data_IF_365002547486
#
_entry.id   IF_365002547486
#
_cell.length_a   1.000
_cell.length_b   1.000
_cell.length_c   1.000
_cell.angle_alpha   90.00
_cell.angle_beta   90.00
_cell.angle_gamma   90.00
#
_symmetry.space_group_name_H-M   'P 1'
#
loop_
_entity.id
_entity.type
_entity.pdbx_description
1 polymer ?
#
# COMPACT_ATOMS: atom_id res chain seq x y z
N UNK A 1 -18.10 -10.88 1.72
CA UNK A 1 -17.66 -11.83 1.61
C UNK A 1 -18.41 -12.17 0.11
N UNK A 2 -17.47 -12.19 -0.89
CA UNK A 2 -17.47 -12.87 -2.21
C UNK A 2 -18.31 -13.76 -2.14
N UNK A 3 -19.92 -13.68 -3.19
CA UNK A 3 -21.04 -14.76 -3.49
C UNK A 3 -20.26 -15.91 -4.20
N UNK A 4 -20.18 -17.51 -3.52
CA UNK A 4 -19.72 -18.28 -3.96
C UNK A 4 -21.34 -18.95 -5.28
N UNK A 5 -21.30 -18.17 -6.46
CA UNK A 5 -21.83 -18.87 -7.79
C UNK A 5 -20.76 -18.79 -8.73
N UNK A 6 -20.57 -20.23 -8.99
CA UNK A 6 -19.70 -20.74 -9.76
C UNK A 6 -20.00 -21.05 -10.99
N UNK A 7 -21.33 -20.25 -11.66
CA UNK A 7 -21.74 -20.29 -13.22
C UNK A 7 -20.77 -20.06 -14.04
N UNK A 8 -20.46 -21.02 -14.52
CA UNK A 8 -19.57 -21.18 -16.05
C UNK A 8 -18.44 -20.19 -16.38
N UNK A 9 -18.00 -19.87 -15.18
CA UNK A 9 -16.39 -18.24 -15.43
C UNK A 9 -15.72 -19.70 -15.94
N UNK A 10 -15.43 -19.26 -17.32
CA UNK A 10 -13.96 -19.76 -17.99
C UNK A 10 -12.91 -18.66 -17.12
N UNK A 11 -11.87 -20.00 -16.87
CA UNK A 11 -10.21 -19.48 -16.04
C UNK A 11 -9.92 -18.90 -17.52
N UNK A 12 -8.95 -17.66 -17.11
CA UNK A 12 -8.67 -16.39 -17.42
C UNK A 12 -6.92 -16.90 -17.69
N UNK A 13 -6.29 -16.88 -16.64
CA UNK A 13 -5.12 -17.84 -16.12
C UNK A 13 -5.23 -17.78 -14.75
N UNK A 14 -3.53 -18.65 -14.54
CA UNK A 14 -3.61 -18.21 -12.95
C UNK A 14 -1.78 -18.24 -12.90
N UNK A 15 -1.64 -17.88 -11.74
CA UNK A 15 -0.82 -17.40 -11.03
C UNK A 15 -0.15 -18.04 -9.73
N UNK A 16 0.97 -18.79 -9.72
CA UNK A 16 1.50 -19.86 -8.68
C UNK A 16 2.31 -18.65 -7.90
N UNK A 17 2.02 -18.43 -6.97
CA UNK A 17 3.06 -17.66 -6.01
C UNK A 17 3.44 -18.71 -5.14
N UNK A 18 4.46 -19.56 -5.31
CA UNK A 18 4.80 -20.66 -4.56
C UNK A 18 3.52 -21.81 -4.26
N UNK A 19 3.02 -21.49 -3.15
CA UNK A 19 2.16 -22.57 -2.44
C UNK A 19 0.81 -21.98 -3.14
N UNK A 20 1.04 -20.51 -3.37
CA UNK A 20 -0.35 -19.93 -3.41
C UNK A 20 -0.99 -19.85 -4.77
N UNK A 21 -2.01 -20.64 -5.75
CA UNK A 21 -2.33 -20.39 -6.52
C UNK A 21 -3.58 -18.93 -6.49
N UNK A 22 -3.10 -17.69 -7.64
CA UNK A 22 -4.07 -17.14 -7.64
C UNK A 22 -5.37 -17.72 -9.07
N UNK A 23 -6.54 -17.58 -9.17
CA UNK A 23 -6.79 -18.09 -10.45
C UNK A 23 -7.89 -16.84 -10.77
N UNK A 24 -7.83 -16.24 -11.56
CA UNK A 24 -8.27 -14.84 -12.16
C UNK A 24 -9.14 -15.56 -13.59
N UNK A 25 -10.48 -15.03 -13.23
CA UNK A 25 -11.66 -15.39 -14.53
C UNK A 25 -11.77 -14.77 -15.50
N UNK A 26 -13.06 -15.20 -16.33
CA UNK A 26 -12.91 -13.88 -17.45
C UNK A 26 -13.80 -12.70 -17.28
N UNK A 27 -14.53 -12.49 -16.36
CA UNK A 27 -15.10 -11.71 -15.59
C UNK A 27 -14.42 -10.89 -14.77
N UNK A 28 -12.95 -11.00 -14.35
CA UNK A 28 -12.21 -10.11 -13.75
C UNK A 28 -12.30 -10.69 -12.70
N UNK A 29 -12.47 -11.64 -11.80
CA UNK A 29 -13.07 -11.84 -10.77
C UNK A 29 -11.64 -12.96 -10.78
N UNK A 30 -11.83 -12.70 -8.93
CA UNK A 30 -10.27 -13.54 -8.25
C UNK A 30 -10.53 -14.54 -7.31
N UNK A 31 -9.58 -15.64 -7.46
CA UNK A 31 -10.11 -16.47 -6.34
C UNK A 31 -8.53 -16.99 -6.17
N UNK A 32 -8.09 -16.52 -4.56
CA UNK A 32 -6.86 -17.19 -3.83
C UNK A 32 -6.98 -18.75 -3.54
N UNK A 33 -6.56 -19.48 -4.10
CA UNK A 33 -6.25 -20.78 -3.24
C UNK A 33 -4.91 -21.09 -2.89
N UNK A 34 -5.02 -21.81 -1.78
CA UNK A 34 -3.31 -22.53 -0.82
C UNK A 34 -3.10 -23.67 -0.97
N UNK A 35 -2.45 -24.32 -1.25
CA UNK A 35 -2.24 -25.52 -0.72
C UNK A 35 -1.34 -25.86 0.08
N UNK A 36 -0.66 -24.95 0.78
CA UNK A 36 0.34 -25.16 2.04
C UNK A 36 -0.48 -25.62 3.37
N UNK A 37 0.23 -26.18 4.22
CA UNK A 37 -0.18 -26.73 5.62
C UNK A 37 0.57 -25.20 6.42
N UNK A 38 -0.44 -23.90 7.42
CA UNK A 38 -0.25 -23.25 8.05
C UNK A 38 -0.14 -21.55 7.49
N UNK A 39 -0.40 -21.73 6.34
CA UNK A 39 -0.69 -20.20 5.45
C UNK A 39 -1.10 -19.21 6.97
N UNK A 40 -0.86 -18.38 6.59
CA UNK A 40 -1.51 -16.95 7.70
C UNK A 40 -1.90 -16.16 6.37
N UNK A 41 -3.85 -16.22 7.24
CA UNK A 41 -4.15 -15.25 6.14
C UNK A 41 -5.11 -13.89 7.15
N UNK A 42 -4.64 -13.03 6.60
CA UNK A 42 -4.68 -11.85 7.31
C UNK A 42 -6.31 -11.06 6.96
N UNK A 43 -7.04 -10.24 7.36
CA UNK A 43 -7.68 -9.19 6.79
C UNK A 43 -7.51 -7.81 7.32
N UNK A 44 -7.47 -7.05 6.99
CA UNK A 44 -7.06 -5.22 7.70
C UNK A 44 -8.54 -4.73 7.51
N UNK A 45 -8.90 -3.60 8.29
CA UNK A 45 -9.99 -3.50 8.60
C UNK A 45 -9.85 -1.89 8.96
N UNK A 46 -10.60 -1.02 8.08
CA UNK A 46 -10.39 0.61 8.27
C UNK A 46 -8.87 1.16 7.60
N UNK A 47 -8.92 2.32 7.64
CA UNK A 47 -7.39 2.93 7.33
C UNK A 47 -6.14 2.32 7.90
N UNK A 48 -5.07 1.45 7.55
CA UNK A 48 -4.59 1.21 8.91
C UNK A 48 -2.84 1.13 8.29
N UNK A 49 -1.97 0.95 8.46
CA UNK A 49 -0.52 0.89 8.02
C UNK A 49 0.03 -0.72 8.84
N UNK A 50 -0.14 -1.93 7.99
CA UNK A 50 -0.09 -3.07 8.84
C UNK A 50 1.12 -3.67 8.31
N UNK A 51 2.85 -3.54 9.02
CA UNK A 51 3.71 -4.50 8.77
C UNK A 51 3.51 -6.18 8.85
N UNK A 52 3.87 -6.67 7.85
CA UNK A 52 4.11 -7.79 7.85
C UNK A 52 5.40 -8.31 8.15
N UNK A 53 5.99 -9.03 9.09
CA UNK A 53 7.53 -9.96 9.68
C UNK A 53 6.93 -11.33 9.64
N UNK A 54 7.42 -11.80 8.87
CA UNK A 54 7.64 -13.38 9.23
C UNK A 54 8.96 -13.81 8.81
N UNK A 55 9.52 -14.88 9.48
CA UNK A 55 11.02 -15.78 8.87
C UNK A 55 10.77 -17.06 9.15
N UNK A 56 9.55 -17.63 8.79
CA UNK A 56 9.38 -19.04 8.58
C UNK A 56 8.47 -19.37 6.79
N UNK A 57 9.50 -18.89 6.28
CA UNK A 57 9.28 -18.61 4.80
C UNK A 57 7.86 -19.19 4.01
N UNK A 58 6.69 -19.01 5.26
CA UNK A 58 5.51 -19.62 4.66
C UNK A 58 4.57 -18.34 3.87
N UNK A 59 3.42 -18.37 2.98
CA UNK A 59 2.86 -17.59 2.35
C UNK A 59 1.84 -16.94 3.40
N UNK A 60 1.97 -15.51 3.55
CA UNK A 60 1.27 -15.19 3.82
C UNK A 60 0.49 -14.46 3.29
N UNK A 61 -1.21 -14.16 3.50
CA UNK A 61 -2.11 -13.22 2.21
C UNK A 61 -2.80 -12.58 3.24
N UNK A 62 -2.92 -11.50 2.75
CA UNK A 62 -3.42 -10.04 2.98
C UNK A 62 -4.26 -9.59 2.41
N UNK A 63 -5.44 -9.00 2.72
CA UNK A 63 -6.61 -8.39 2.07
C UNK A 63 -7.17 -7.41 2.52
N UNK A 64 -6.52 -5.49 2.08
CA UNK A 64 -6.88 -4.40 3.06
C UNK A 64 -8.54 -4.35 2.64
N UNK A 65 -8.78 -3.40 2.90
CA UNK A 65 -10.23 -2.92 2.93
C UNK A 65 -10.11 -1.73 2.15
N UNK A 66 -11.48 -1.17 1.83
CA UNK A 66 -12.40 -0.46 1.14
C UNK A 66 -11.60 1.04 1.21
N UNK A 67 -10.70 1.27 1.72
CA UNK A 67 -9.72 2.80 1.74
C UNK A 67 -8.86 2.95 2.37
N UNK A 68 -7.67 3.26 1.83
CA UNK A 68 -6.69 3.17 1.40
C UNK A 68 -5.63 2.92 2.01
N UNK A 69 -4.86 1.79 2.42
CA UNK A 69 -4.34 1.19 3.13
C UNK A 69 -2.80 1.10 2.92
N UNK A 70 -1.79 0.61 3.93
CA UNK A 70 -0.72 0.04 3.73
C UNK A 70 -0.20 -1.06 3.97
N UNK A 71 0.05 -1.71 3.49
CA UNK A 71 0.41 -3.55 3.46
C UNK A 71 2.55 -3.13 3.29
N UNK A 72 3.15 -3.39 4.55
CA UNK A 72 4.57 -3.22 4.33
C UNK A 72 5.26 -4.44 4.73
N UNK A 73 5.25 -5.28 4.00
CA UNK A 73 5.90 -6.79 3.68
C UNK A 73 6.94 -6.54 3.42
N UNK A 74 8.13 -5.32 3.37
CA UNK A 74 9.41 -5.40 3.45
C UNK A 74 10.44 -5.61 4.42
N UNK A 75 10.05 -6.71 5.35
CA UNK A 75 10.67 -7.65 6.12
C UNK A 75 10.43 -9.07 6.30
N UNK A 76 9.20 -9.47 5.40
CA UNK A 76 8.38 -11.06 5.38
C UNK A 76 9.14 -11.57 4.30
N UNK A 77 9.13 -12.93 4.24
CA UNK A 77 9.71 -13.58 3.92
C UNK A 77 8.68 -14.77 3.14
N UNK A 78 8.60 -15.23 2.31
CA UNK A 78 7.81 -16.63 1.95
C UNK A 78 7.08 -16.11 0.32
N UNK A 79 5.82 -16.61 0.35
CA UNK A 79 5.43 -16.82 -1.17
C UNK A 79 3.85 -15.95 -0.96
N UNK A 80 4.16 -14.75 -0.74
CA UNK A 80 2.51 -13.88 -0.30
C UNK A 80 1.99 -13.46 -1.18
N UNK A 81 0.47 -12.87 -0.85
CA UNK A 81 -0.19 -12.26 -1.81
C UNK A 81 -0.89 -11.44 -1.36
N UNK A 82 -0.80 -9.91 -1.72
CA UNK A 82 -1.28 -8.87 -1.24
C UNK A 82 -2.68 -7.94 -1.99
N UNK A 83 -3.32 -8.18 -0.84
CA UNK A 83 -4.41 -7.46 -2.42
C UNK A 83 -5.08 -5.89 -1.42
N UNK A 84 -4.74 -4.84 -1.72
CA UNK A 84 -5.13 -3.33 -1.35
C UNK A 84 -6.73 -3.06 -1.65
N UNK A 85 -7.41 -3.44 -2.45
CA UNK A 85 -9.05 -3.06 -2.20
C UNK A 85 -9.16 -1.96 -3.01
N UNK A 86 -9.99 -0.77 -2.42
CA UNK A 86 -10.63 0.10 -2.86
C UNK A 86 -9.92 1.56 -1.97
N UNK A 87 -9.49 2.78 -2.88
CA UNK A 87 -9.08 3.32 -2.03
C UNK A 87 -7.38 3.87 -2.67
N UNK A 88 -6.42 4.36 -2.28
CA UNK A 88 -4.65 4.77 -2.48
C UNK A 88 -4.33 3.87 -1.73
N UNK A 89 -3.80 3.12 -2.12
CA UNK A 89 -3.08 1.80 -1.14
C UNK A 89 -1.63 2.17 -1.60
N UNK A 90 -0.89 1.20 -0.90
CA UNK A 90 0.81 1.18 -0.58
C UNK A 90 1.16 -0.09 -0.22
N UNK A 91 1.79 -0.63 -1.20
CA UNK A 91 2.51 -1.93 -1.00
C UNK A 91 3.81 -2.41 -1.21
N UNK A 92 4.22 -3.24 -0.43
CA UNK A 92 5.90 -3.27 -0.64
C UNK A 92 6.00 -4.96 -0.18
N UNK A 93 6.60 -5.44 -1.27
CA UNK A 93 6.64 -6.86 -1.09
C UNK A 93 7.93 -7.18 -0.58
N UNK A 94 8.69 -8.00 0.37
CA UNK A 94 9.43 -8.96 0.94
C UNK A 94 10.66 -9.65 0.17
N UNK A 95 10.86 -10.65 0.76
CA UNK A 95 11.60 -11.73 -0.29
C UNK A 95 10.77 -12.95 -0.75
N UNK A 96 10.87 -13.11 -1.46
CA UNK A 96 10.33 -14.47 -2.06
C UNK A 96 9.65 -14.42 -3.36
N UNK A 97 8.59 -15.39 -3.91
CA UNK A 97 7.67 -15.07 -4.74
C UNK A 97 6.50 -14.13 -4.44
N UNK A 98 6.11 -12.61 -4.88
CA UNK A 98 5.33 -11.70 -4.00
C UNK A 98 4.09 -11.58 -5.03
N UNK A 99 2.80 -11.78 -4.86
CA UNK A 99 1.55 -11.11 -5.51
C UNK A 99 1.05 -10.12 -4.97
N UNK A 100 1.65 -8.66 -5.40
CA UNK A 100 0.75 -7.30 -5.19
C UNK A 100 -0.63 -7.07 -6.46
N UNK A 101 -1.78 -6.78 -5.68
CA UNK A 101 -2.57 -6.37 -6.76
C UNK A 101 -3.27 -4.82 -6.10
N UNK A 102 -3.48 -3.88 -6.21
CA UNK A 102 -3.42 -2.46 -6.11
C UNK A 102 -5.38 -2.58 -5.62
N UNK A 103 -5.68 -3.47 -6.74
CA UNK A 103 -7.12 -3.35 -6.95
C UNK A 103 -7.80 -1.66 -7.05
N UNK A 104 -8.75 -1.26 -6.86
CA UNK A 104 -9.31 -0.21 -6.77
C UNK A 104 -9.02 0.97 -6.49
N UNK A 105 -7.79 2.18 -7.81
CA UNK A 105 -6.95 3.35 -6.41
C UNK A 105 -6.43 4.20 -7.92
N UNK A 106 -4.98 4.59 -6.90
CA UNK A 106 -3.82 5.12 -7.70
C UNK A 106 -3.10 4.53 -6.73
N UNK A 107 -2.95 3.40 -6.59
CA UNK A 107 -1.99 2.44 -5.63
C UNK A 107 -0.50 2.85 -5.87
N UNK A 108 0.51 2.54 -4.97
CA UNK A 108 1.87 2.35 -5.14
C UNK A 108 2.55 1.11 -4.53
N UNK A 109 3.06 0.50 -5.44
CA UNK A 109 3.01 -1.25 -5.42
C UNK A 109 4.68 -1.51 -5.81
N UNK A 110 5.61 -1.72 -4.38
CA UNK A 110 7.07 -2.44 -4.18
C UNK A 110 7.23 -3.19 -4.66
N UNK A 111 8.19 -3.74 -5.85
CA UNK A 111 8.44 -5.13 -5.73
C UNK A 111 9.49 -5.18 -4.65
N UNK A 112 9.70 -6.57 -4.22
CA UNK A 112 10.53 -6.76 -3.37
C UNK A 112 11.67 -8.46 -4.06
N UNK A 113 12.30 -8.60 -3.21
CA UNK A 113 13.28 -9.68 -3.67
C UNK A 113 12.98 -10.87 -4.10
N UNK A 114 13.19 -11.14 -5.66
CA UNK A 114 12.65 -12.37 -5.92
C UNK A 114 11.56 -12.31 -6.92
N UNK A 115 11.17 -12.98 -7.78
CA UNK A 115 9.86 -12.35 -9.04
C UNK A 115 8.88 -11.95 -7.99
N UNK A 116 8.69 -10.69 -7.80
CA UNK A 116 6.90 -10.09 -8.15
C UNK A 116 5.86 -9.96 -8.90
N UNK A 117 5.18 -10.48 -8.86
CA UNK A 117 3.98 -9.95 -9.89
C UNK A 117 3.45 -8.93 -9.14
N UNK A 118 3.07 -7.92 -9.77
CA UNK A 118 2.81 -6.30 -9.72
C UNK A 118 1.61 -5.94 -10.33
N UNK A 119 0.39 -5.55 -9.72
CA UNK A 119 -1.03 -5.39 -10.59
C UNK A 119 -1.61 -4.30 -9.77
N UNK A 120 -1.17 -2.78 -10.61
CA UNK A 120 -1.83 -1.78 -10.09
C UNK A 120 -3.56 -1.93 -10.21
N UNK A 121 -4.23 -1.65 -10.90
CA UNK A 121 -5.51 -2.41 -11.28
C UNK A 121 -6.39 -1.07 -11.54
N UNK A 122 -7.18 -0.94 -11.33
CA UNK A 122 -7.92 0.44 -11.94
C UNK A 122 -7.13 1.86 -11.81
N UNK A 123 -6.96 2.83 -12.53
CA UNK A 123 -6.58 4.21 -12.05
C UNK A 123 -5.18 4.06 -12.23
N UNK A 124 -4.55 5.35 -11.43
CA UNK A 124 -3.42 5.75 -12.40
C UNK A 124 -1.70 5.00 -10.99
N UNK A 125 -1.63 3.87 -11.31
CA UNK A 125 -0.67 3.49 -10.56
C UNK A 125 0.67 3.63 -11.04
N UNK A 126 1.56 3.62 -9.61
CA UNK A 126 2.94 3.37 -9.62
C UNK A 126 3.60 2.15 -9.11
N UNK A 127 4.48 1.46 -10.02
CA UNK A 127 4.60 0.05 -9.90
C UNK A 127 6.36 0.35 -9.78
N UNK A 128 6.92 -0.18 -8.65
CA UNK A 128 8.10 -0.32 -8.64
C UNK A 128 8.51 -1.47 -8.75
N UNK A 129 9.82 -2.13 -9.69
CA UNK A 129 10.59 -3.10 -9.59
C UNK A 129 11.12 -3.36 -8.73
N UNK A 130 12.06 -4.17 -7.84
CA UNK A 130 12.83 -5.03 -6.70
C UNK A 130 13.71 -3.91 -6.22
N UNK A 131 14.32 -3.55 -5.46
CA UNK A 131 15.45 -2.66 -5.35
C UNK A 131 16.15 -3.08 -3.55
N UNK A 132 17.45 -3.01 -3.70
CA UNK A 132 18.17 -3.85 -2.45
C UNK A 132 19.44 -2.30 -2.22
N UNK A 133 18.60 -1.50 -1.48
CA UNK A 133 19.85 -0.23 -1.49
C UNK A 133 19.68 0.44 -2.69
N UNK A 134 20.54 0.06 -3.29
CA UNK A 134 21.10 1.00 -4.85
C UNK A 134 21.21 0.22 -6.07
N UNK A 135 20.72 -1.00 -5.95
CA UNK A 135 20.61 -2.30 -6.70
C UNK A 135 19.26 -2.49 -6.88
N UNK A 136 18.62 -3.00 -8.61
CA UNK A 136 17.73 -3.17 -9.05
C UNK A 136 17.97 -4.86 -8.46
N UNK A 137 16.95 -5.34 -8.00
CA UNK A 137 16.86 -7.02 -7.70
C UNK A 137 15.70 -8.33 -8.15
N UNK A 138 15.36 -8.98 -7.85
CA UNK A 138 14.05 -9.88 -8.00
C UNK A 138 14.03 -9.97 -9.97
N UNK A 139 13.16 -10.46 -10.20
CA UNK A 139 12.46 -10.88 -12.06
C UNK A 139 11.03 -10.31 -11.74
N UNK A 140 10.80 -9.22 -12.05
CA UNK A 140 9.19 -8.38 -12.01
C UNK A 140 8.48 -8.87 -13.05
N UNK A 141 7.23 -9.11 -12.81
CA UNK A 141 5.92 -8.74 -13.99
C UNK A 141 5.10 -7.97 -13.91
N UNK A 142 4.95 -7.01 -14.35
CA UNK A 142 3.85 -5.79 -14.57
C UNK A 142 2.92 -6.35 -15.00
N UNK A 143 1.89 -6.60 -14.53
CA UNK A 143 0.70 -7.55 -15.69
C UNK A 143 -0.43 -5.94 -15.60
N UNK A 144 -0.67 -6.19 -16.44
CA UNK A 144 -2.09 -5.47 -16.91
C UNK A 144 -3.58 -6.46 -17.60
N UNK A 145 -4.15 -5.95 -16.39
CA UNK A 145 -5.93 -7.43 -16.72
C UNK A 145 -6.94 -6.71 -17.86
N UNK A 146 -6.69 -5.18 -18.00
CA UNK A 146 -7.74 -4.76 -18.75
C UNK A 146 -7.18 -3.61 -19.38
N UNK A 147 -7.92 -2.48 -20.39
CA UNK A 147 -7.24 -1.28 -21.12
C UNK A 147 -7.90 -0.51 -20.21
N UNK A 148 -8.53 -0.59 -19.61
CA UNK A 148 -8.95 0.25 -18.38
C UNK A 148 -8.07 0.85 -17.20
N UNK A 149 -6.87 -0.46 -17.19
CA UNK A 149 -5.52 -0.06 -15.91
C UNK A 149 -4.60 1.03 -16.26
N UNK A 150 -4.79 1.64 -17.54
CA UNK A 150 -3.88 2.27 -18.11
C UNK A 150 -4.32 2.81 -19.25
N UNK A 151 -5.34 3.61 -18.92
CA UNK A 151 -5.86 4.02 -20.52
C UNK A 151 -5.28 5.16 -20.88
N UNK A 152 -5.44 5.35 -22.68
CA UNK A 152 -5.27 6.53 -23.48
C UNK A 152 -6.08 7.70 -23.44
N UNK A 153 -5.53 8.25 -22.20
CA UNK A 153 -6.91 10.02 -22.29
C UNK A 153 -5.93 11.03 -23.82
N UNK A 154 -6.74 11.09 -24.40
CA UNK A 154 -6.48 12.80 -24.92
C UNK A 154 -5.64 13.50 -24.16
N UNK A 155 -4.55 14.18 -23.90
CA UNK A 155 -4.25 15.47 -23.57
C UNK A 155 -2.52 14.59 -22.91
N UNK A 156 -2.13 16.25 -22.38
CA UNK A 156 -0.38 15.98 -21.81
C UNK A 156 -0.45 15.58 -20.54
N UNK A 157 0.40 15.22 -19.99
CA UNK A 157 0.72 14.39 -18.71
C UNK A 157 -0.16 14.84 -17.90
N UNK A 158 -0.81 13.93 -17.22
CA UNK A 158 -1.55 14.26 -16.11
C UNK A 158 -0.19 14.04 -14.92
N UNK A 159 -0.30 15.26 -13.73
CA UNK A 159 0.87 15.25 -12.65
C UNK A 159 0.65 13.97 -12.64
N UNK A 160 1.87 12.97 -11.58
CA UNK A 160 1.90 12.17 -10.73
C UNK A 160 1.15 11.63 -9.74
N UNK A 161 0.21 12.99 -9.32
CA UNK A 161 -0.76 13.17 -8.46
C UNK A 161 -2.07 13.14 -9.03
N UNK A 162 -2.42 12.76 -10.19
CA UNK A 162 -3.60 12.59 -10.91
C UNK A 162 -4.21 11.34 -11.17
N UNK A 163 -5.25 11.06 -10.30
CA UNK A 163 -5.74 9.30 -10.14
C UNK A 163 -6.54 9.06 -11.41
N UNK A 164 -6.38 9.68 -12.25
CA UNK A 164 -7.51 9.28 -13.64
C UNK A 164 -6.06 9.03 -14.79
N UNK A 165 -4.75 9.01 -14.18
CA UNK A 165 -4.02 8.74 -15.27
C UNK A 165 -3.61 7.38 -16.04
N UNK A 166 -2.89 7.17 -16.83
CA UNK A 166 -1.61 6.57 -17.05
C UNK A 166 -0.74 5.69 -15.96
N UNK A 167 -0.70 4.35 -15.80
CA UNK A 167 0.36 3.36 -15.13
C UNK A 167 1.89 4.21 -15.11
N UNK A 168 2.45 4.00 -14.43
CA UNK A 168 4.26 4.13 -14.11
C UNK A 168 4.81 3.30 -13.72
N UNK A 169 5.85 2.72 -14.46
CA UNK A 169 6.68 1.55 -14.34
C UNK A 169 7.72 2.21 -13.75
N UNK A 170 8.80 1.61 -12.63
CA UNK A 170 9.84 2.39 -12.73
C UNK A 170 10.91 1.30 -11.91
N UNK A 171 12.11 1.18 -11.99
CA UNK A 171 13.34 0.00 -11.13
C UNK A 171 13.26 -0.72 -12.85
N UNK A 172 12.54 -0.77 -13.90
CA UNK A 172 12.36 -2.22 -14.80
C UNK A 172 13.96 -2.48 -15.50
N UNK A 173 14.31 -3.56 -15.30
CA UNK A 173 15.48 -4.12 -15.59
C UNK A 173 15.43 -4.92 -16.78
N UNK A 174 15.60 -4.24 -17.89
CA UNK A 174 15.63 -4.35 -19.33
C UNK A 174 16.28 -6.27 -19.86
N UNK A 175 15.13 -7.03 -19.92
CA UNK A 175 15.79 -8.47 -20.44
C UNK A 175 15.35 -9.25 -18.89
N UNK A 176 15.04 -8.97 -18.09
CA UNK A 176 14.77 -9.99 -17.01
C UNK A 176 13.47 -9.40 -16.49
N UNK A 177 13.39 -8.17 -16.44
CA UNK A 177 11.71 -7.72 -16.19
C UNK A 177 10.24 -7.85 -17.16
N UNK A 178 9.34 -7.82 -17.29
CA UNK A 178 8.34 -8.22 -17.91
C UNK A 178 7.10 -7.37 -17.92
N UNK A 179 6.94 -7.03 -18.94
CA UNK A 179 5.22 -5.86 -18.67
C UNK A 179 4.34 -7.26 -19.32
N UNK A 180 3.17 -7.65 -19.17
CA UNK A 180 2.20 -9.01 -19.20
C UNK A 180 1.25 -8.02 -19.45
N UNK A 181 1.03 -8.52 -21.07
CA UNK A 181 -0.81 -7.94 -21.86
C UNK A 181 -1.26 -9.61 -22.15
N UNK A 182 -0.74 -10.71 -21.43
CA UNK A 182 -1.02 -11.77 -21.63
C UNK A 182 -2.84 -12.18 -22.05
N UNK A 183 -3.52 -11.31 -20.62
CA UNK A 183 -4.39 -11.69 -19.85
C UNK A 183 -5.38 -10.62 -20.39
N UNK A 184 -5.36 -9.64 -21.18
CA UNK A 184 -5.94 -8.53 -21.31
C UNK A 184 -7.44 -9.46 -22.27
N UNK A 185 -8.82 -9.47 -21.62
CA UNK A 185 -9.47 -9.48 -21.97
C UNK A 185 -10.62 -8.49 -22.60
N UNK A 186 -11.23 -8.22 -23.73
CA UNK A 186 -12.36 -7.64 -24.40
C UNK A 186 -13.53 -7.18 -23.78
N UNK A 187 -13.94 -7.99 -22.64
CA UNK A 187 -15.16 -7.78 -22.12
C UNK A 187 -15.64 -5.95 -21.45
N UNK A 188 -14.39 -5.68 -21.33
CA UNK A 188 -14.43 -4.33 -20.74
C UNK A 188 -14.43 -2.84 -22.29
N UNK A 189 -13.88 -3.52 -23.26
CA UNK A 189 -14.14 -2.35 -24.64
C UNK A 189 -15.34 -2.29 -25.26
N UNK A 190 -16.50 -1.50 -25.25
CA UNK A 190 -17.57 -1.30 -26.00
C UNK A 190 -17.16 -1.10 -27.38
N UNK A 191 -16.65 -1.66 -28.19
CA UNK A 191 -17.73 -1.75 -29.69
C UNK A 191 -17.27 -3.35 -30.42
N UNK A 192 -17.80 -4.18 -30.18
CA UNK A 192 -17.93 -5.44 -30.98
C UNK A 192 -16.88 -6.34 -31.57
N UNK A 193 -15.96 -7.17 -31.07
CA UNK A 193 -15.31 -8.04 -31.42
C UNK A 193 -14.91 -9.31 -31.18
N UNK A 194 -15.65 -10.42 -30.51
CA UNK A 194 -15.72 -11.88 -30.03
C UNK A 194 -14.12 -12.13 -30.70
N UNK A 195 -13.40 -12.43 -29.98
CA UNK A 195 -12.35 -13.53 -30.01
C UNK A 195 -11.20 -13.03 -29.42
N UNK A 196 -10.46 -14.23 -28.24
CA UNK A 196 -9.70 -13.99 -27.28
C UNK A 196 -8.42 -14.18 -28.82
N UNK A 197 -7.19 -13.25 -28.67
CA UNK A 197 -6.54 -12.97 -29.31
C UNK A 197 -5.85 -14.42 -30.20
N UNK A 198 -6.61 -14.61 -31.58
CA UNK A 198 -6.29 -15.82 -32.21
C UNK A 198 -6.22 -15.21 -33.69
N UNK A 199 -4.78 -15.94 -34.05
CA UNK A 199 -4.39 -14.62 -35.80
C UNK A 199 -3.37 -14.58 -35.20
N UNK A 200 -2.21 -15.08 -35.32
CA UNK A 200 -0.81 -14.90 -35.07
C UNK A 200 -0.63 -13.85 -33.46
N UNK A 201 -1.37 -14.64 -32.95
CA UNK A 201 -0.95 -14.33 -30.95
C UNK A 201 -1.26 -15.83 -30.54
N UNK A 202 -0.59 -16.23 -29.02
CA UNK A 202 -0.23 -14.85 -27.71
C UNK A 202 1.30 -15.72 -27.57
N UNK A 203 2.24 -15.75 -28.48
CA UNK A 203 3.74 -15.57 -27.56
C UNK A 203 4.41 -14.22 -27.94
N UNK A 204 4.01 -13.97 -26.97
CA UNK A 204 4.83 -12.36 -26.42
C UNK A 204 4.43 -11.47 -27.01
N UNK A 205 3.38 -10.50 -26.32
CA UNK A 205 3.62 -9.52 -26.21
C UNK A 205 4.24 -8.94 -24.24
N UNK A 206 5.93 -9.40 -24.61
CA UNK A 206 6.84 -9.46 -23.31
C UNK A 206 7.38 -8.35 -23.65
N UNK A 207 7.63 -7.18 -23.25
CA UNK A 207 8.45 -5.76 -23.84
C UNK A 207 9.50 -6.17 -22.78
N UNK A 208 10.48 -6.95 -23.28
CA UNK A 208 12.20 -7.18 -22.46
C UNK A 208 13.28 -5.89 -23.02
N UNK A 209 12.80 -4.85 -23.54
CA UNK A 209 13.84 -3.72 -23.64
C UNK A 209 15.00 -3.93 -24.74
N UNK A 210 14.96 -4.70 -25.50
CA UNK A 210 16.30 -4.61 -26.91
C UNK A 210 15.97 -5.58 -27.97
N UNK A 211 15.88 -6.63 -26.95
CA UNK A 211 16.08 -8.21 -28.19
C UNK A 211 14.80 -8.93 -27.99
N UNK A 212 14.26 -9.06 -29.18
CA UNK A 212 13.19 -10.09 -29.19
C UNK A 212 11.93 -9.59 -28.45
N UNK A 213 11.54 -8.12 -28.42
CA UNK A 213 10.65 -7.20 -28.67
C UNK A 213 9.42 -6.91 -29.71
N UNK A 214 8.34 -7.15 -29.41
CA UNK A 214 7.97 -6.53 -30.27
C UNK A 214 7.06 -5.53 -30.93
N UNK A 215 7.97 -4.68 -29.93
CA UNK A 215 8.20 -3.08 -30.01
C UNK A 215 8.68 -2.43 -31.29
N UNK A 216 8.17 -1.94 -31.77
CA UNK A 216 9.10 -0.95 -32.84
C UNK A 216 8.54 0.54 -32.30
N UNK A 217 9.67 1.38 -32.56
CA UNK A 217 9.74 2.71 -31.90
C UNK A 217 8.85 3.66 -33.05
N UNK A 218 8.07 3.97 -32.29
CA UNK A 218 7.14 5.79 -33.09
C UNK A 218 5.96 4.93 -33.48
N UNK A 219 5.78 3.65 -34.19
CA UNK A 219 4.68 3.30 -35.13
C UNK A 219 3.74 2.01 -34.64
N UNK A 220 2.72 2.16 -34.47
CA UNK A 220 2.11 1.00 -34.13
C UNK A 220 2.28 -0.02 -35.53
N UNK A 221 2.35 -1.57 -35.54
CA UNK A 221 2.55 -2.31 -36.40
C UNK A 221 1.21 -2.31 -37.14
N UNK A 222 0.81 -1.39 -37.93
CA UNK A 222 -0.40 -1.45 -39.25
C UNK A 222 -0.94 -2.97 -39.34
N UNK A 223 0.02 -4.13 -39.40
CA UNK A 223 0.06 -5.48 -40.00
C UNK A 223 -0.51 -6.45 -39.54
N UNK A 224 -0.28 -5.99 -38.22
CA UNK A 224 -1.11 -6.41 -36.90
C UNK A 224 -2.32 -6.37 -36.34
N UNK A 225 -3.38 -7.17 -36.22
CA UNK A 225 -4.70 -6.54 -35.86
C UNK A 225 -4.08 -5.81 -34.05
N UNK A 226 -3.62 -6.85 -33.09
CA UNK A 226 -2.87 -5.65 -32.00
C UNK A 226 -1.63 -5.34 -32.06
N UNK A 227 -0.80 -4.20 -31.56
CA UNK A 227 0.13 -3.90 -31.65
C UNK A 227 0.86 -3.39 -30.67
N UNK A 228 2.14 -3.77 -29.97
CA UNK A 228 2.42 -2.21 -28.89
C UNK A 228 4.10 -1.63 -29.70
N UNK A 229 4.12 -0.52 -29.48
CA UNK A 229 5.37 0.63 -29.63
C UNK A 229 5.71 1.41 -28.51
N UNK A 230 7.28 1.84 -28.81
CA UNK A 230 7.57 2.76 -27.74
C UNK A 230 7.24 4.20 -28.45
N UNK A 231 7.08 5.23 -27.45
CA UNK A 231 7.75 6.41 -28.58
C UNK A 231 8.94 6.14 -28.77
N UNK A 232 9.39 7.58 -29.64
CA UNK A 232 10.50 8.16 -30.25
C UNK A 232 11.67 7.99 -29.63
N UNK A 233 13.29 7.44 -29.34
CA UNK A 233 13.86 7.68 -28.34
C UNK A 233 14.07 8.97 -28.57
N UNK A 234 14.38 10.09 -26.92
CA UNK A 234 14.99 10.60 -27.08
C UNK A 234 16.36 11.24 -27.38
N UNK A 235 16.97 12.48 -27.28
CA UNK A 235 18.25 12.34 -27.23
C UNK A 235 19.41 11.54 -26.85
N UNK A 236 19.32 10.83 -26.00
CA UNK A 236 19.71 9.72 -24.94
C UNK A 236 19.45 9.01 -24.67
N UNK A 237 18.74 8.35 -26.47
CA UNK A 237 18.47 7.00 -26.52
C UNK A 237 17.19 6.34 -25.94
N UNK A 238 16.67 7.37 -25.29
CA UNK A 238 15.54 6.37 -23.52
C UNK A 238 14.18 6.95 -24.63
N UNK A 239 13.66 5.79 -24.17
CA UNK A 239 12.01 5.85 -24.45
C UNK A 239 11.17 6.00 -22.98
N UNK A 240 10.20 6.75 -23.63
CA UNK A 240 9.81 7.05 -21.94
C UNK A 240 8.09 6.62 -21.84
N UNK A 241 7.94 6.00 -22.81
CA UNK A 241 5.78 5.69 -23.41
C UNK A 241 6.14 4.16 -23.75
N UNK A 242 5.65 3.36 -23.67
CA UNK A 242 4.90 1.91 -24.13
C UNK A 242 3.18 2.56 -24.68
N UNK A 243 3.09 2.29 -25.71
CA UNK A 243 1.68 2.13 -26.24
C UNK A 243 1.31 1.20 -26.90
N UNK A 244 -0.17 0.44 -26.27
CA UNK A 244 -0.38 -0.59 -26.62
C UNK A 244 -1.92 -0.44 -27.50
N UNK A 245 -2.09 -0.84 -28.14
CA UNK A 245 -3.31 -1.06 -29.34
C UNK A 245 -3.85 -2.36 -29.09
N UNK A 246 -5.06 -2.47 -28.40
CA UNK A 246 -5.81 -3.85 -27.73
C UNK A 246 -6.79 -4.15 -29.12
N UNK A 247 -7.23 -3.09 -29.55
CA UNK A 247 -8.78 -2.96 -30.46
C UNK A 247 -8.05 -3.20 -32.10
N UNK A 248 -7.15 -3.32 -32.68
CA UNK A 248 -6.70 -3.34 -33.64
C UNK A 248 -7.02 -2.32 -34.54
N UNK A 249 -7.55 -1.05 -34.29
CA UNK A 249 -7.31 0.21 -35.25
C UNK A 249 -6.13 1.02 -35.07
N UNK A 250 -5.24 0.46 -34.68
CA UNK A 250 -3.88 1.15 -35.01
C UNK A 250 -3.79 2.19 -34.11
N UNK A 251 -5.08 2.64 -33.22
CA UNK A 251 -4.34 3.75 -31.99
C UNK A 251 -4.18 2.61 -30.88
N UNK A 252 -3.55 3.65 -29.89
CA UNK A 252 -3.38 3.31 -28.54
C UNK A 252 -5.09 3.11 -27.33
N UNK A 253 -4.95 2.02 -27.18
CA UNK A 253 -5.56 2.17 -25.74
C UNK A 253 -4.80 2.14 -24.86
N UNK A 254 -4.12 1.91 -24.59
CA UNK A 254 -2.99 1.79 -23.04
C UNK A 254 -2.13 2.70 -23.68
N UNK A 255 -1.34 3.03 -22.30
CA UNK A 255 0.00 4.01 -22.53
C UNK A 255 0.32 4.14 -20.92
N UNK A 256 1.39 3.77 -20.82
CA UNK A 256 2.51 3.46 -19.88
C UNK A 256 3.59 4.15 -20.18
N UNK A 257 4.03 5.16 -18.31
CA UNK A 257 4.93 5.73 -19.08
C UNK A 257 6.09 4.15 -18.35
N UNK A 258 7.51 4.32 -19.08
CA UNK A 258 8.71 3.19 -18.37
C UNK A 258 9.63 4.44 -18.72
N UNK A 259 10.13 4.95 -17.29
CA UNK A 259 11.45 5.32 -16.95
C UNK A 259 12.68 4.72 -16.92
N UNK A 260 13.81 5.01 -17.41
CA UNK A 260 14.99 3.74 -17.49
C UNK A 260 15.82 4.30 -16.02
N UNK A 261 15.52 4.50 -15.08
CA UNK A 261 15.89 5.78 -14.57
C UNK A 261 17.26 4.99 -14.09
N UNK A 262 18.20 5.61 -14.07
CA UNK A 262 19.26 5.63 -13.48
C UNK A 262 19.08 6.00 -12.36
N UNK A 263 19.91 5.70 -11.16
CA UNK A 263 19.87 5.48 -9.49
C UNK A 263 19.60 7.50 -8.80
N UNK A 264 19.70 8.17 -9.74
CA UNK A 264 19.33 9.43 -10.11
C UNK A 264 17.99 10.01 -10.36
N UNK A 265 17.39 9.27 -11.03
CA UNK A 265 16.03 9.94 -11.94
C UNK A 265 14.63 9.75 -11.14
N UNK A 266 15.05 9.33 -9.89
CA UNK A 266 13.35 9.71 -8.80
C UNK A 266 13.32 11.11 -8.83
N UNK A 267 12.38 12.33 -9.61
CA UNK A 267 11.61 13.28 -9.33
C UNK A 267 10.28 12.80 -9.55
N UNK A 268 9.46 13.21 -8.06
CA UNK A 268 8.17 12.67 -8.43
C UNK A 268 7.81 11.84 -6.65
N UNK A 269 8.68 10.75 -6.43
CA UNK A 269 8.67 9.96 -5.22
C UNK A 269 9.39 10.04 -4.12
N UNK A 270 11.01 10.93 -4.85
CA UNK A 270 11.41 10.98 -3.42
C UNK A 270 11.54 12.15 -3.17
N UNK A 271 10.57 13.15 -3.16
CA UNK A 271 10.39 14.41 -2.82
C UNK A 271 9.15 14.35 -1.99
N UNK A 272 8.24 13.04 -1.64
CA UNK A 272 7.49 13.13 -0.06
C UNK A 272 8.78 13.46 1.15
N UNK A 273 8.44 14.43 1.76
CA UNK A 273 9.01 15.01 2.98
C UNK A 273 8.18 14.14 3.94
N UNK A 274 9.01 14.05 5.18
CA UNK A 274 8.16 13.13 6.34
C UNK A 274 7.15 14.46 6.91
N UNK A 275 6.30 13.78 7.26
CA UNK A 275 5.49 15.01 8.25
C UNK A 275 6.15 15.31 9.23
N UNK A 276 5.99 16.84 9.38
CA UNK A 276 6.69 17.59 10.65
C UNK A 276 5.95 17.87 11.77
N UNK A 277 6.18 17.17 12.71
CA UNK A 277 5.33 17.51 14.19
C UNK A 277 5.62 18.82 14.79
N UNK A 278 5.01 19.54 15.05
CA UNK A 278 4.75 20.79 14.72
C UNK A 278 4.34 21.72 16.83
N UNK A 279 3.72 20.30 17.42
CA UNK A 279 3.10 20.54 18.75
C UNK A 279 4.46 20.36 19.97
N UNK A 280 4.25 20.55 20.85
CA UNK A 280 5.53 20.44 21.82
C UNK A 280 5.95 19.33 22.16
N UNK A 281 6.78 18.82 23.37
CA UNK A 281 7.15 17.97 24.05
C UNK A 281 6.46 17.78 25.01
N UNK A 282 5.47 18.18 25.46
CA UNK A 282 4.77 17.71 27.10
C UNK A 282 3.46 18.22 26.91
N UNK A 283 2.45 17.99 27.71
CA UNK A 283 1.02 17.78 28.18
C UNK A 283 0.80 17.70 29.98
N UNK A 284 -0.08 18.35 30.47
CA UNK A 284 -0.90 18.55 31.95
C UNK A 284 -1.63 18.15 32.09
N UNK A 285 -2.24 17.41 32.87
CA UNK A 285 -3.44 17.46 33.27
C UNK A 285 -3.62 17.12 35.08
N UNK A 286 -4.54 18.07 35.14
CA UNK A 286 -4.93 17.24 36.64
C UNK A 286 -5.68 16.02 37.47
N UNK A 287 -5.23 15.59 38.42
CA UNK A 287 -5.91 14.02 38.52
C UNK A 287 -7.41 14.14 39.05
N UNK A 288 -7.72 13.12 38.91
CA UNK A 288 -9.64 13.21 39.03
C UNK A 288 -10.27 13.73 37.99
N UNK A 289 -9.65 13.69 37.23
CA UNK A 289 -10.17 14.58 35.66
C UNK A 289 -10.90 13.17 34.97
N UNK A 290 -11.97 13.87 33.68
CA UNK A 290 -12.50 12.85 33.23
C UNK A 290 -11.69 12.15 32.64
N UNK A 291 -11.38 10.93 31.93
CA UNK A 291 -10.65 10.41 31.17
C UNK A 291 -10.41 10.94 30.26
N UNK A 292 -11.74 11.21 29.62
CA UNK A 292 -11.81 11.60 27.97
C UNK A 292 -11.25 13.35 27.63
N UNK A 293 -10.58 13.72 28.86
CA UNK A 293 -9.98 14.75 28.60
C UNK A 293 -8.86 15.19 27.62
N UNK A 294 -8.57 15.63 26.54
CA UNK A 294 -6.89 16.00 25.78
C UNK A 294 -6.39 16.55 26.86
N UNK A 295 -5.71 15.74 26.77
CA UNK A 295 -4.09 15.95 27.52
C UNK A 295 -3.00 16.32 26.87
N UNK A 296 -2.98 16.20 25.70
CA UNK A 296 -2.09 16.34 24.88
C UNK A 296 -2.57 16.44 23.63
N UNK A 297 -2.37 17.64 22.77
CA UNK A 297 -3.33 17.63 21.10
C UNK A 297 -1.55 17.44 20.41
N UNK A 298 -1.42 15.93 19.18
CA UNK A 298 -0.68 16.15 18.26
C UNK A 298 -0.73 17.21 16.70
N UNK A 299 -0.18 18.13 16.95
CA UNK A 299 -0.23 18.89 15.20
C UNK A 299 0.96 18.65 14.67
N UNK A 300 0.45 17.96 13.37
CA UNK A 300 1.43 17.84 12.44
C UNK A 300 1.37 18.38 10.93
N UNK A 301 2.14 18.70 10.17
CA UNK A 301 1.74 19.17 8.77
C UNK A 301 2.79 18.37 7.87
N UNK A 302 1.82 18.04 6.64
CA UNK A 302 2.77 17.18 5.74
C UNK A 302 2.86 18.42 4.34
N UNK A 303 4.27 18.28 3.88
CA UNK A 303 4.86 19.71 3.08
C UNK A 303 3.95 19.65 1.56
N UNK A 304 3.04 17.94 1.43
CA UNK A 304 3.05 17.48 0.26
C UNK A 304 1.46 17.50 0.23
N UNK A 305 0.80 17.87 1.45
CA UNK A 305 -0.31 17.74 1.89
C UNK A 305 -1.10 16.57 2.35
N UNK A 306 -0.39 15.33 2.59
CA UNK A 306 -1.31 13.97 2.65
C UNK A 306 -1.80 13.94 3.70
N UNK A 307 -2.64 12.93 3.95
CA UNK A 307 -3.36 13.09 5.36
C UNK A 307 -2.71 11.99 6.33
N UNK A 308 -2.77 12.44 7.17
CA UNK A 308 -1.79 11.92 8.36
C UNK A 308 -2.59 10.94 9.04
N UNK A 309 -1.73 10.09 9.63
CA UNK A 309 -1.88 8.90 10.82
C UNK A 309 -1.32 9.02 11.62
N UNK A 310 -1.63 8.65 13.00
CA UNK A 310 -1.42 9.08 14.34
C UNK A 310 -1.02 7.52 15.00
N UNK A 311 -0.07 7.32 15.84
CA UNK A 311 -0.43 6.08 16.80
C UNK A 311 0.80 6.69 17.64
N UNK A 312 1.11 5.95 19.12
CA UNK A 312 1.57 5.88 20.13
C UNK A 312 1.83 4.94 20.75
N UNK A 313 3.77 4.50 20.68
CA UNK A 313 4.74 3.94 21.69
C UNK A 313 4.97 4.22 22.52
N UNK A 314 6.24 3.74 23.33
CA UNK A 314 6.63 4.50 24.30
C UNK A 314 6.80 3.54 26.01
N UNK A 315 6.91 4.01 27.07
CA UNK A 315 6.48 2.88 28.27
C UNK A 315 5.27 3.39 29.15
N UNK A 316 4.86 4.57 28.43
CA UNK A 316 3.18 4.80 29.06
C UNK A 316 2.12 4.55 28.15
N UNK A 317 2.40 3.97 26.86
CA UNK A 317 1.86 4.29 25.46
C UNK A 317 0.13 3.09 25.96
N UNK A 318 0.60 2.26 26.76
CA UNK A 318 -0.89 1.46 26.87
C UNK A 318 -1.70 2.25 27.44
N UNK A 319 -1.68 3.28 28.29
CA UNK A 319 -2.50 4.08 28.86
C UNK A 319 -3.70 5.14 28.57
N UNK A 320 -3.15 5.52 27.02
CA UNK A 320 -3.26 6.47 26.07
C UNK A 320 -4.33 6.19 25.05
N UNK A 321 -5.18 6.81 24.62
CA UNK A 321 -5.47 6.83 22.97
C UNK A 321 -5.01 8.42 22.41
N UNK A 322 -5.00 8.08 21.25
CA UNK A 322 -5.13 9.01 20.56
C UNK A 322 -6.34 8.81 18.83
N UNK A 323 -7.07 9.66 18.49
CA UNK A 323 -7.39 9.89 17.76
C UNK A 323 -6.87 10.11 15.88
N UNK A 324 -7.64 9.94 15.13
CA UNK A 324 -7.54 10.56 13.96
C UNK A 324 -6.96 11.82 14.00
N UNK A 325 -7.64 12.95 14.52
CA UNK A 325 -6.95 14.30 14.58
C UNK A 325 -6.16 14.87 15.26
N UNK A 326 -5.09 13.64 16.52
CA UNK A 326 -4.41 13.77 17.02
C UNK A 326 -4.52 13.82 18.28
N UNK A 327 -5.83 13.81 19.01
CA UNK A 327 -6.03 14.44 20.14
C UNK A 327 -6.02 13.48 21.19
N UNK A 328 -4.67 13.03 22.19
CA UNK A 328 -4.34 12.15 23.12
C UNK A 328 -5.14 12.45 24.45
N UNK A 329 -5.78 11.46 24.83
CA UNK A 329 -6.47 10.98 26.13
C UNK A 329 -6.25 9.75 26.99
N UNK A 330 -6.51 9.83 28.24
CA UNK A 330 -6.27 9.02 29.21
C UNK A 330 -7.10 7.53 28.78
N UNK A 331 -6.61 6.76 28.79
CA UNK A 331 -7.97 5.20 29.03
C UNK A 331 -8.49 5.31 30.20
N UNK A 332 -7.87 5.43 31.48
CA UNK A 332 -8.56 5.68 32.95
C UNK A 332 -8.44 7.24 33.61
N UNK A 333 -9.42 7.62 34.55
CA UNK A 333 -8.44 8.74 34.79
C UNK A 333 -7.74 8.63 35.47
N UNK A 334 -6.57 10.29 35.33
CA UNK A 334 -5.60 10.02 36.26
C UNK A 334 -5.95 10.05 37.70
N UNK A 335 -4.73 9.52 38.64
CA UNK A 335 -4.62 9.77 39.88
C UNK A 335 -3.08 9.64 40.56
N UNK A 336 -2.46 11.00 41.52
CA UNK A 336 -1.49 11.39 41.77
C UNK A 336 -1.02 10.39 42.42
N UNK A 337 -1.60 10.34 43.90
CA UNK A 337 -0.90 9.01 44.84
C UNK A 337 -1.28 7.91 44.21
N UNK A 338 -1.82 7.67 42.83
CA UNK A 338 -1.71 6.07 42.64
C UNK A 338 -1.54 6.15 41.36
N UNK A 339 0.16 6.41 41.07
CA UNK A 339 0.06 6.52 39.67
C UNK A 339 0.03 5.72 38.72
N UNK A 340 -0.54 5.46 37.60
CA UNK A 340 -0.38 4.43 36.42
C UNK A 340 1.18 3.82 35.55
N UNK A 341 1.72 4.89 35.80
CA UNK A 341 2.96 4.89 34.95
C UNK A 341 3.70 4.03 35.31
N UNK A 342 4.54 3.27 34.59
CA UNK A 342 5.73 2.51 34.82
C UNK A 342 6.41 2.36 35.92
N UNK A 343 7.12 3.68 36.27
CA UNK A 343 7.82 4.06 37.49
C UNK A 343 7.44 4.69 38.31
N UNK A 344 6.09 5.15 38.57
CA UNK A 344 5.18 6.03 39.47
C UNK A 344 5.80 7.19 39.96
N UNK A 345 6.41 7.80 38.80
CA UNK A 345 6.98 9.59 39.38
C UNK A 345 5.55 10.23 38.52
N UNK A 346 4.61 10.28 38.00
CA UNK A 346 3.28 10.80 37.80
C UNK A 346 3.68 11.72 36.56
N UNK A 347 5.00 11.32 35.94
CA UNK A 347 5.69 11.56 34.31
C UNK A 347 5.23 10.70 33.37
N UNK A 348 4.15 10.57 32.79
CA UNK A 348 3.47 9.94 31.60
C UNK A 348 4.48 9.85 30.33
N UNK A 349 5.35 9.22 30.28
CA UNK A 349 6.09 8.90 28.99
C UNK A 349 5.64 8.40 27.23
N UNK A 350 5.29 8.79 26.75
CA UNK A 350 4.65 8.52 25.36
C UNK A 350 5.55 8.96 24.24
N UNK A 351 5.94 8.74 22.85
CA UNK A 351 6.36 8.47 21.70
C UNK A 351 5.08 8.85 20.94
N UNK A 352 4.83 10.17 20.05
CA UNK A 352 3.67 10.02 18.83
C UNK A 352 4.57 9.95 17.64
N UNK A 353 3.35 9.20 17.25
CA UNK A 353 4.07 8.81 15.44
C UNK A 353 2.96 9.76 14.94
N UNK A 354 3.61 10.19 13.60
CA UNK A 354 3.12 11.39 12.41
C UNK A 354 3.18 10.25 11.34
N UNK A 355 2.63 9.98 10.50
CA UNK A 355 2.78 9.04 9.61
C UNK A 355 1.86 9.62 8.27
N UNK A 356 2.82 9.86 7.04
CA UNK A 356 2.26 10.03 5.83
C UNK A 356 1.14 8.96 4.88
N UNK A 357 1.99 7.78 5.54
CA UNK A 357 1.74 6.18 4.39
C UNK A 357 3.39 6.26 4.31
N UNK A 358 4.08 6.81 4.06
CA UNK A 358 5.58 6.42 3.41
C UNK A 358 6.39 6.30 4.31
N UNK A 359 6.43 8.18 5.12
CA UNK A 359 7.31 8.04 5.70
C UNK A 359 7.08 8.63 7.54
N UNK A 360 7.86 8.79 8.44
CA UNK A 360 7.31 8.81 9.52
C UNK A 360 7.97 10.24 10.12
N UNK A 361 7.38 11.34 11.43
CA UNK A 361 8.32 11.87 12.04
C UNK A 361 7.56 11.23 13.59
N UNK A 362 8.82 11.90 14.71
CA UNK A 362 8.27 10.88 15.70
C UNK A 362 8.94 12.07 16.93
N UNK A 363 8.03 12.19 18.21
CA UNK A 363 8.72 13.23 19.07
C UNK A 363 7.81 12.65 20.56
N UNK A 364 8.94 12.49 21.40
CA UNK A 364 9.04 12.04 22.77
C UNK A 364 8.06 13.15 23.29
N UNK A 365 6.86 12.99 24.17
CA UNK A 365 6.20 13.29 24.74
C UNK A 365 5.85 13.29 26.82
N UNK A 366 5.97 14.07 27.64
CA UNK A 366 5.58 13.61 28.79
C UNK A 366 4.69 14.11 29.17
N UNK A 367 3.77 13.91 29.49
CA UNK A 367 2.22 14.09 30.05
C UNK A 367 2.36 14.27 32.10
N UNK A 368 2.70 15.11 32.47
CA UNK A 368 2.58 15.42 33.77
C UNK A 368 0.78 15.40 34.58
N UNK A 369 1.03 14.85 35.83
CA UNK A 369 -0.27 14.93 36.15
C UNK A 369 0.34 15.67 37.78
N UNK A 370 -0.44 16.86 37.83
CA UNK A 370 -0.57 17.56 39.06
C UNK A 370 -1.35 16.93 39.85
N UNK A 371 -0.89 16.94 41.53
CA UNK A 371 -1.52 16.90 42.81
C UNK A 371 -2.90 17.72 42.62
N UNK A 372 -4.02 17.33 43.30
CA UNK A 372 -4.68 18.34 43.61
C UNK A 372 -5.92 17.37 45.20
N UNK A 373 -5.60 18.48 46.10
CA UNK A 373 -4.99 18.11 47.72
C UNK A 373 -6.96 17.58 47.32
N UNK A 374 -6.77 16.50 48.04
CA UNK A 374 -8.30 16.01 48.26
C UNK A 374 -8.78 16.08 49.51
N UNK A 375 -10.07 15.88 49.89
CA UNK A 375 -10.24 16.03 51.23
C UNK A 375 -9.87 13.99 51.71
N UNK A 376 -9.68 14.36 52.74
CA UNK A 376 -9.36 13.15 53.78
C UNK A 376 -10.34 12.17 53.50
N UNK A 377 -10.31 10.98 52.69
CA UNK A 377 -11.50 9.75 52.87
C UNK A 377 -11.92 9.51 54.27
N UNK A 378 -12.97 9.78 54.91
CA UNK A 378 -13.93 9.64 55.49
C UNK A 378 -13.57 8.35 56.16
N UNK A 379 -13.07 7.93 57.32
CA UNK A 379 -12.35 6.76 58.11
C UNK A 379 -14.31 6.50 58.47
N UNK A 380 -14.46 5.82 58.39
CA UNK A 380 -16.00 4.87 58.75
C UNK A 380 -15.86 4.83 60.27
N UNK A 381 -15.56 5.71 61.21
CA UNK A 381 -15.42 5.31 62.56
C UNK A 381 -17.08 5.28 63.15
N UNK A 382 -17.35 3.83 63.14
CA UNK A 382 -18.32 3.42 63.77
C UNK A 382 -17.84 3.89 65.58
N UNK A 383 -18.78 5.31 65.54
CA UNK A 383 -18.88 6.04 67.21
C UNK A 383 -19.79 4.33 68.03
N UNK A 384 -18.93 3.26 68.22
CA UNK A 384 -19.60 2.48 69.22
C UNK A 384 -18.34 2.60 69.96
N UNK A 385 -18.13 3.19 71.37
CA UNK A 385 -17.56 3.02 72.54
C UNK A 385 -18.17 2.93 73.37
N UNK A 386 -18.78 1.66 74.30
CA UNK A 386 -19.42 1.27 74.84
C UNK A 386 -18.84 0.93 75.83
N UNK A 387 -18.33 1.93 77.28
CA UNK A 387 -17.77 1.29 78.55
C UNK A 387 -18.98 0.82 79.22
N UNK A 388 -18.82 -0.38 79.84
CA UNK A 388 -20.17 -1.19 80.69
C UNK A 388 -19.52 -0.78 81.81
N UNK A 389 -21.01 -0.81 82.54
CA UNK A 389 -21.44 -0.53 83.89
C UNK A 389 -20.43 -0.95 84.87
#
# INVERSE_FOLDING_TARGET
MPSNNPGNKAILYSYNVGTVLITVYSDGTETVSNYDAGVTTKTITGNQSQAIADNDDKATIVYANNAGDTIDGSKGSGNDAYFGGNGKDILWAGSGNVYLDGNNGSDILHGGKGTTTLVGGNGGDVLYGGIDGNKLVGTDIFLYRGAVDSPYAAGGPAPVSSPNGWDIIQNFEHGKDKIDFTVLADTQVGAGGTTQLTGSGPNHLVWRGAVQSDAQSGVANSALAHSVWTDKADSNGNTHFLYVDTTGDGKADIKIQIDNAALGDVNGVRDNSAPIITSGSSGSEKENTVAANVVYQTLATDPENDTLHFTLTGDDAALFDISATGAVTFKASPNFEAAADQNHDNAYKITVHASDGFKEATTDVTINVTDVNEQPASLGVSNQASVAE
#
